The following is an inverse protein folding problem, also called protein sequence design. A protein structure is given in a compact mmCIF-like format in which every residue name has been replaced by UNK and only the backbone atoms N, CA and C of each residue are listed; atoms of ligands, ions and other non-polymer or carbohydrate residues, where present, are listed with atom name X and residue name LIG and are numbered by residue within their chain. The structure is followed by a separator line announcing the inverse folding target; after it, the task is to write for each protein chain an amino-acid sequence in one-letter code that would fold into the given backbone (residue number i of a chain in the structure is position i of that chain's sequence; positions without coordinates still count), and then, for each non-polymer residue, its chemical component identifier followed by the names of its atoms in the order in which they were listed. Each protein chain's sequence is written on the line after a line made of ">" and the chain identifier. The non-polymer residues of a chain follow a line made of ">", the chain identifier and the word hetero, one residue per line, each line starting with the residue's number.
data_IF_954964580680
#
_entry.id   IF_954964580680
#
_cell.length_a   1.000
_cell.length_b   1.000
_cell.length_c   1.000
_cell.angle_alpha   90.00
_cell.angle_beta   90.00
_cell.angle_gamma   90.00
#
_symmetry.space_group_name_H-M   'P 1'
#
loop_
_entity.id
_entity.type
_entity.pdbx_description
1 polymer ?
#
# COMPACT_ATOMS: atom_id res chain seq x y z
N UNK A 1 10.41 13.44 11.57
CA UNK A 1 10.43 12.10 12.76
C UNK A 1 9.14 11.47 12.69
N UNK A 2 9.62 10.10 13.01
CA UNK A 2 8.34 8.82 13.24
C UNK A 2 6.90 9.10 12.67
N UNK A 3 6.14 10.29 14.02
CA UNK A 3 5.20 11.14 13.67
C UNK A 3 5.07 11.82 12.44
N UNK A 4 5.79 12.42 11.67
CA UNK A 4 5.59 13.05 10.34
C UNK A 4 5.32 12.23 9.23
N UNK A 5 5.83 11.50 9.35
CA UNK A 5 5.60 10.44 8.18
C UNK A 5 4.24 8.99 8.59
N UNK A 6 3.83 8.97 9.41
CA UNK A 6 2.69 8.58 9.85
C UNK A 6 1.40 9.07 9.18
N UNK A 7 1.79 10.67 9.46
CA UNK A 7 0.73 11.33 9.83
C UNK A 7 0.83 11.48 8.25
N UNK A 8 1.54 11.71 7.48
CA UNK A 8 1.75 12.12 6.08
C UNK A 8 1.28 10.90 5.38
N UNK A 9 1.44 9.71 5.54
CA UNK A 9 0.80 8.76 5.40
C UNK A 9 -0.64 8.45 5.33
N UNK A 10 -1.46 9.10 6.42
CA UNK A 10 -2.79 8.75 6.74
C UNK A 10 -3.50 10.21 5.70
N UNK A 11 -2.77 11.03 5.60
CA UNK A 11 -3.28 11.96 4.41
C UNK A 11 -3.20 11.93 3.22
N UNK A 12 -2.31 11.63 3.14
CA UNK A 12 -2.24 10.78 1.48
C UNK A 12 -3.46 9.75 1.48
N UNK A 13 -3.68 8.65 2.34
CA UNK A 13 -4.59 7.55 1.89
C UNK A 13 -6.34 8.45 2.20
N UNK A 14 -6.64 9.25 3.13
CA UNK A 14 -7.52 10.55 2.87
C UNK A 14 -7.95 11.06 1.48
N UNK A 15 -6.30 11.93 1.33
CA UNK A 15 -6.90 12.23 0.02
C UNK A 15 -7.11 11.37 -1.28
N UNK A 16 -6.95 10.69 -1.44
CA UNK A 16 -7.25 9.68 -2.30
C UNK A 16 -8.96 9.27 -2.31
N UNK A 17 -9.33 9.79 -1.05
CA UNK A 17 -11.00 9.71 -1.27
C UNK A 17 -11.60 10.78 -1.34
N UNK A 18 -11.12 12.00 -1.82
CA UNK A 18 -11.55 13.29 -1.88
C UNK A 18 -11.84 13.69 -0.33
N UNK A 19 -11.57 13.41 1.22
CA UNK A 19 -11.68 13.83 2.47
C UNK A 19 -10.83 14.66 2.89
N UNK A 20 -11.34 15.85 2.53
CA UNK A 20 -10.57 16.98 2.99
C UNK A 20 -10.76 17.56 4.41
N UNK A 21 -11.75 17.15 4.99
CA UNK A 21 -12.36 17.24 6.31
C UNK A 21 -12.28 16.73 7.43
N UNK A 22 -11.64 16.77 8.64
CA UNK A 22 -10.96 15.96 10.00
C UNK A 22 -12.53 14.88 9.95
N UNK A 23 -12.35 13.46 10.31
CA UNK A 23 -13.33 12.57 10.57
C UNK A 23 -14.05 12.87 11.88
N UNK A 24 -15.41 13.28 11.63
CA UNK A 24 -16.07 13.43 13.22
C UNK A 24 -17.55 12.25 13.01
N UNK A 25 -18.17 11.85 13.99
CA UNK A 25 -19.12 11.41 14.40
C UNK A 25 -20.44 11.83 12.84
N UNK A 26 -20.78 13.13 12.84
CA UNK A 26 -21.72 13.47 11.37
C UNK A 26 -21.15 12.48 10.21
N UNK A 27 -20.10 12.95 9.56
CA UNK A 27 -19.38 12.60 8.35
C UNK A 27 -18.95 11.20 8.44
N UNK A 28 -18.19 10.95 9.39
CA UNK A 28 -18.25 9.34 9.20
C UNK A 28 -19.11 8.26 8.31
N UNK A 29 -20.24 8.03 8.77
CA UNK A 29 -20.99 6.83 7.96
C UNK A 29 -20.88 7.15 6.13
N UNK A 30 -20.71 8.71 5.95
CA UNK A 30 -21.09 8.96 4.53
C UNK A 30 -19.14 8.87 3.83
N UNK A 31 -18.56 8.83 4.56
CA UNK A 31 -17.02 8.80 4.12
C UNK A 31 -16.58 7.52 3.92
N UNK A 32 -17.16 6.29 4.95
CA UNK A 32 -17.22 5.31 5.11
C UNK A 32 -17.96 4.38 4.04
N UNK A 33 -19.49 4.56 3.84
CA UNK A 33 -19.68 4.51 2.30
C UNK A 33 -19.44 4.86 1.32
N UNK A 34 -18.65 5.75 0.85
CA UNK A 34 -17.65 5.75 -0.04
C UNK A 34 -16.95 5.17 -0.37
N UNK A 35 -16.08 4.36 0.54
CA UNK A 35 -15.22 3.70 0.54
C UNK A 35 -15.43 2.21 0.08
N UNK A 36 -16.49 1.40 0.82
CA UNK A 36 -17.03 0.46 0.52
C UNK A 36 -17.54 0.50 -0.65
N UNK A 37 -18.16 1.48 -1.35
CA UNK A 37 -19.06 1.24 -2.53
C UNK A 37 -18.59 1.20 -3.49
N UNK A 38 -17.32 2.26 -3.36
CA UNK A 38 -16.02 2.35 -4.46
C UNK A 38 -15.79 1.14 -4.94
N UNK A 39 -15.58 1.01 -6.63
CA UNK A 39 -15.03 0.27 -6.91
C UNK A 39 -13.75 -0.20 -6.82
N UNK A 40 -13.45 -0.80 -6.11
CA UNK A 40 -11.80 -1.35 -5.64
C UNK A 40 -11.88 -1.86 -7.20
N UNK A 41 -11.06 -1.14 -7.97
CA UNK A 41 -9.74 -1.85 -9.10
C UNK A 41 -9.52 -3.10 -8.67
N UNK A 42 -9.88 -4.29 -9.16
CA UNK A 42 -9.27 -5.48 -8.48
C UNK A 42 -7.90 -5.26 -9.22
N UNK A 43 -6.84 -5.58 -8.45
CA UNK A 43 -5.36 -5.57 -8.55
C UNK A 43 -5.26 -6.78 -9.21
N UNK A 44 -4.81 -6.20 -10.53
CA UNK A 44 -4.08 -7.19 -11.52
C UNK A 44 -3.72 -8.28 -10.83
N UNK A 45 -4.04 -9.57 -11.30
CA UNK A 45 -3.56 -11.37 -10.79
C UNK A 45 -2.25 -10.45 -11.40
N UNK A 46 -1.14 -10.63 -9.74
CA UNK A 46 -0.09 -10.18 -9.73
C UNK A 46 0.50 -11.90 -10.10
N UNK A 47 1.36 -12.12 -11.31
CA UNK A 47 1.92 -13.46 -11.62
C UNK A 47 3.11 -13.01 -10.38
N UNK A 48 2.93 -13.80 -9.58
CA UNK A 48 3.84 -13.95 -8.67
C UNK A 48 4.99 -14.57 -9.03
N UNK A 49 5.19 -15.31 -9.96
CA UNK A 49 6.93 -16.05 -10.22
C UNK A 49 7.39 -15.14 -11.29
N UNK A 50 7.25 -14.25 -11.92
CA UNK A 50 7.55 -13.63 -12.70
C UNK A 50 7.69 -12.33 -12.37
N UNK A 51 6.98 -11.64 -11.50
CA UNK A 51 7.22 -10.62 -10.91
C UNK A 51 8.27 -10.49 -9.51
N UNK A 52 8.39 -11.23 -8.95
CA UNK A 52 9.20 -11.72 -7.92
C UNK A 52 10.62 -11.66 -8.70
N UNK A 53 11.10 -12.57 -9.63
CA UNK A 53 12.28 -12.74 -10.24
C UNK A 53 12.46 -11.43 -11.17
N UNK A 54 11.85 -10.45 -11.27
CA UNK A 54 11.94 -8.75 -11.99
C UNK A 54 12.58 -8.20 -10.46
N UNK A 55 12.16 -8.37 -9.12
CA UNK A 55 12.28 -7.75 -8.18
C UNK A 55 14.05 -7.92 -7.54
N UNK A 56 13.96 -9.28 -8.03
CA UNK A 56 15.27 -9.72 -7.34
C UNK A 56 16.31 -9.57 -7.97
N UNK A 57 16.55 -9.24 -9.70
CA UNK A 57 17.02 -9.35 -10.71
C UNK A 57 17.58 -7.86 -10.68
N UNK A 58 16.98 -6.85 -10.01
CA UNK A 58 17.16 -5.40 -9.92
C UNK A 58 17.88 -4.95 -8.73
N UNK A 59 17.74 -5.71 -7.53
CA UNK A 59 18.34 -5.37 -6.21
C UNK A 59 19.62 -5.95 -6.27
N UNK A 60 20.47 -5.04 -7.08
CA UNK A 60 21.80 -5.24 -6.84
C UNK A 60 22.66 -5.83 -4.95
N UNK A 61 21.40 -5.84 -4.30
CA UNK A 61 21.94 -6.46 -2.89
C UNK A 61 21.67 -8.01 -2.66
N UNK A 62 22.01 -8.89 -4.10
CA UNK A 62 21.79 -10.31 -3.82
C UNK A 62 22.97 -11.05 -3.28
N UNK A 63 24.49 -9.95 -3.45
CA UNK A 63 25.00 -10.41 -2.62
C UNK A 63 25.07 -10.66 -1.09
N UNK A 64 24.18 -10.29 -0.26
CA UNK A 64 23.34 -9.46 0.93
C UNK A 64 22.28 -10.56 1.37
N UNK A 65 22.01 -11.00 0.13
CA UNK A 65 20.64 -12.28 0.78
C UNK A 65 21.05 -13.03 1.34
N UNK A 66 20.11 -13.78 2.17
CA UNK A 66 20.42 -14.55 3.43
C UNK A 66 20.75 -15.64 2.94
N UNK A 67 22.09 -16.81 3.37
CA UNK A 67 22.08 -17.95 2.30
C UNK A 67 21.13 -18.63 2.80
N UNK A 68 20.37 -19.14 3.56
CA UNK A 68 19.50 -19.95 3.84
C UNK A 68 18.12 -19.83 2.85
N UNK A 69 17.99 -18.92 2.20
CA UNK A 69 17.17 -18.80 0.74
C UNK A 69 17.28 -19.32 -0.57
N UNK A 70 18.96 -19.59 -0.69
CA UNK A 70 19.68 -19.94 -1.83
C UNK A 70 19.48 -21.42 -2.20
N UNK A 71 19.33 -22.21 -0.78
CA UNK A 71 19.60 -23.85 -1.28
C UNK A 71 18.01 -23.74 -1.44
N UNK A 72 17.58 -24.93 -2.61
CA UNK A 72 16.70 -25.58 -2.54
C UNK A 72 16.68 -26.89 -2.42
#
# INVERSE_FOLDING_TARGET
>A
GPPSFIEEQFKNNLLKWNIDQPLSFNNYNEYRQKVITASIKEKALIDYERTIFVHFTYCSSMKLFPRQFHIL
#
